data_IF_967579115001
#
_entry.id   IF_967579115001
#
_cell.length_a   1.000
_cell.length_b   1.000
_cell.length_c   1.000
_cell.angle_alpha   90.00
_cell.angle_beta   90.00
_cell.angle_gamma   90.00
#
_symmetry.space_group_name_H-M   'P 1'
#
loop_
_entity.id
_entity.type
_entity.pdbx_description
1 polymer ?
#
# COMPACT_ATOMS: atom_id res chain seq x y z
N UNK A 1 -21.99 12.34 61.10
CA UNK A 1 -21.64 13.20 59.74
C UNK A 1 -23.04 13.82 59.24
N UNK A 2 -23.21 14.67 59.23
CA UNK A 2 -24.54 15.72 58.42
C UNK A 2 -24.66 15.00 57.02
N UNK A 3 -26.08 15.08 56.36
CA UNK A 3 -26.26 14.59 55.45
C UNK A 3 -25.89 15.55 54.14
N UNK A 4 -25.69 16.99 54.50
CA UNK A 4 -24.79 18.00 53.64
C UNK A 4 -23.67 17.74 53.55
N UNK A 5 -22.47 16.94 54.58
CA UNK A 5 -21.61 16.79 54.46
C UNK A 5 -21.07 15.26 53.53
N UNK A 6 -21.95 14.48 53.83
CA UNK A 6 -22.13 13.50 52.78
C UNK A 6 -22.29 13.65 51.42
N UNK A 7 -23.05 14.52 51.20
CA UNK A 7 -23.67 14.76 49.40
C UNK A 7 -22.12 15.67 49.46
N UNK A 8 -21.52 16.74 49.77
CA UNK A 8 -20.16 17.22 49.48
C UNK A 8 -19.30 16.31 48.96
N UNK A 9 -18.99 15.22 49.82
CA UNK A 9 -18.32 14.17 49.80
C UNK A 9 -18.13 13.59 48.36
N UNK A 10 -19.63 13.20 48.01
CA UNK A 10 -20.31 12.36 46.70
C UNK A 10 -19.96 13.26 45.39
N UNK A 11 -20.30 14.74 45.56
CA UNK A 11 -20.26 15.43 44.80
C UNK A 11 -18.51 15.51 44.14
N UNK A 12 -18.08 16.29 45.28
CA UNK A 12 -16.38 15.89 45.20
C UNK A 12 -15.80 14.56 44.21
N UNK A 13 -16.16 13.35 44.64
CA UNK A 13 -15.57 12.68 44.26
C UNK A 13 -16.22 12.25 42.84
N UNK A 14 -17.26 12.61 42.38
CA UNK A 14 -17.51 12.53 41.31
C UNK A 14 -17.30 13.45 40.32
N UNK A 15 -17.02 14.78 40.54
CA UNK A 15 -16.07 16.13 39.99
C UNK A 15 -14.43 15.11 39.71
N UNK A 16 -14.33 14.49 40.68
CA UNK A 16 -12.65 14.18 40.55
C UNK A 16 -12.67 13.15 39.47
N UNK A 17 -14.26 11.68 39.53
CA UNK A 17 -14.08 11.16 38.30
C UNK A 17 -14.00 11.61 37.26
N UNK A 18 -14.66 12.69 36.73
CA UNK A 18 -14.99 13.14 35.62
C UNK A 18 -13.94 14.39 34.81
N UNK A 19 -12.54 14.21 35.30
CA UNK A 19 -11.00 15.03 35.12
C UNK A 19 -10.45 13.65 34.62
N UNK A 20 -10.45 12.44 35.24
CA UNK A 20 -9.51 11.72 34.77
C UNK A 20 -9.66 10.61 33.06
N UNK A 21 -11.09 11.10 32.07
CA UNK A 21 -11.32 10.85 31.33
C UNK A 21 -10.35 11.75 29.94
N UNK A 22 -9.40 12.72 30.39
CA UNK A 22 -8.51 13.69 29.64
C UNK A 22 -7.74 13.74 29.17
N UNK A 23 -6.92 12.32 29.20
CA UNK A 23 -5.74 12.53 28.38
C UNK A 23 -5.56 10.72 27.96
N UNK A 24 -6.16 10.70 26.58
CA UNK A 24 -5.80 9.79 25.89
C UNK A 24 -4.20 9.91 25.15
N UNK A 25 -3.58 9.53 24.57
CA UNK A 25 -2.41 9.64 23.91
C UNK A 25 -3.21 10.61 22.78
N UNK A 26 -2.41 11.72 22.04
CA UNK A 26 -2.99 12.66 21.04
C UNK A 26 -2.83 11.31 19.83
N UNK A 27 -3.41 10.59 19.04
CA UNK A 27 -3.27 10.12 17.61
C UNK A 27 -2.81 11.73 17.02
N UNK A 28 -1.60 11.06 16.25
CA UNK A 28 -1.41 11.87 14.85
C UNK A 28 -2.60 11.79 14.20
N UNK A 29 -3.25 12.68 13.97
CA UNK A 29 -3.79 13.67 13.05
C UNK A 29 -4.57 12.53 11.95
N UNK A 30 -5.50 12.27 12.64
CA UNK A 30 -6.94 12.72 11.69
C UNK A 30 -8.35 11.96 12.61
N UNK A 31 -9.06 13.25 12.25
CA UNK A 31 -10.18 13.17 12.93
C UNK A 31 -11.66 12.87 11.71
N UNK A 32 -11.17 12.04 10.98
CA UNK A 32 -12.40 11.25 10.24
C UNK A 32 -12.58 10.01 10.94
N UNK A 33 -13.56 9.48 9.78
CA UNK A 33 -14.15 8.44 9.76
C UNK A 33 -12.73 7.24 10.07
N UNK A 34 -12.85 6.20 10.38
CA UNK A 34 -11.61 4.94 10.16
C UNK A 34 -12.69 3.65 10.48
N UNK A 35 -11.85 2.66 9.23
CA UNK A 35 -12.28 1.39 9.84
C UNK A 35 -11.30 0.49 9.95
N UNK A 36 -11.69 -1.00 10.15
CA UNK A 36 -10.55 -2.04 10.08
C UNK A 36 -10.90 -2.92 9.30
N UNK A 37 -9.35 -3.03 8.85
CA UNK A 37 -8.98 -4.25 7.11
C UNK A 37 -8.20 -4.79 7.66
N UNK A 38 -8.04 -6.26 7.06
CA UNK A 38 -7.13 -7.42 6.97
C UNK A 38 -5.78 -7.08 5.90
N UNK A 39 -4.70 -6.96 6.34
CA UNK A 39 -3.78 -6.27 5.38
C UNK A 39 -2.97 -8.45 5.05
N UNK A 40 -2.05 -8.28 4.06
CA UNK A 40 -1.73 -9.20 2.98
C UNK A 40 -0.89 -10.30 4.13
N UNK A 41 -0.75 -9.64 5.37
CA UNK A 41 0.04 -10.76 6.43
C UNK A 41 -0.72 -11.36 7.41
N UNK A 42 -2.15 -10.82 7.30
CA UNK A 42 -3.21 -11.49 8.08
C UNK A 42 -3.24 -10.12 9.09
N UNK A 43 -2.79 -9.09 9.37
CA UNK A 43 -2.75 -8.43 10.29
C UNK A 43 -3.68 -7.07 10.20
N UNK A 44 -4.61 -6.80 10.96
CA UNK A 44 -5.70 -6.10 11.42
C UNK A 44 -5.24 -4.51 11.24
N UNK A 45 -5.59 -3.23 10.37
CA UNK A 45 -4.55 -2.24 10.44
C UNK A 45 -6.01 -1.52 10.34
N UNK A 46 -5.89 -0.71 11.09
CA UNK A 46 -7.11 0.87 11.60
C UNK A 46 -6.49 1.52 10.63
N UNK A 47 -7.09 1.98 9.20
CA UNK A 47 -7.04 2.33 8.37
C UNK A 47 -8.01 4.09 8.18
N UNK A 48 -7.65 5.50 7.77
CA UNK A 48 -8.94 6.16 6.67
C UNK A 48 -9.86 5.41 6.36
N UNK A 49 -10.94 6.40 6.66
CA UNK A 49 -11.99 6.23 5.28
C UNK A 49 -11.59 6.58 4.12
N UNK A 50 -11.19 7.81 4.33
CA UNK A 50 -10.29 8.47 2.97
C UNK A 50 -9.18 8.85 3.51
N UNK A 51 -8.12 8.17 3.30
CA UNK A 51 -6.80 8.49 3.26
C UNK A 51 -6.14 10.29 2.20
N UNK A 52 -5.48 10.93 3.18
CA UNK A 52 -5.48 12.09 2.35
C UNK A 52 -3.49 12.52 2.58
N UNK A 53 -3.07 11.80 3.24
CA UNK A 53 -1.40 11.30 3.36
C UNK A 53 -0.57 10.60 3.23
N UNK A 54 -0.99 9.39 1.67
CA UNK A 54 -0.24 8.40 1.88
C UNK A 54 0.89 8.20 1.23
N UNK A 55 1.58 7.28 1.88
CA UNK A 55 3.13 7.10 1.24
C UNK A 55 3.22 5.68 0.75
N UNK A 56 2.96 5.47 -0.54
CA UNK A 56 3.33 4.38 -1.20
C UNK A 56 4.74 4.33 -1.44
N UNK A 57 5.29 2.73 -0.60
CA UNK A 57 6.63 2.59 -0.80
C UNK A 57 6.71 0.92 -1.94
N UNK A 58 7.55 1.82 -2.81
CA UNK A 58 7.91 0.55 -4.17
C UNK A 58 7.90 1.68 -5.39
N UNK A 59 8.32 1.66 -6.26
CA UNK A 59 8.34 2.00 -7.93
C UNK A 59 6.90 1.41 -7.86
N UNK A 60 6.56 0.21 -8.28
CA UNK A 60 4.82 -0.40 -8.64
C UNK A 60 3.77 0.40 -7.76
N UNK A 61 3.91 0.78 -6.59
CA UNK A 61 2.99 1.05 -5.37
C UNK A 61 2.86 2.32 -6.16
N UNK A 62 4.00 3.14 -6.00
CA UNK A 62 3.94 4.46 -6.43
C UNK A 62 3.19 5.04 -7.70
N UNK A 63 3.52 4.02 -8.44
CA UNK A 63 2.69 4.31 -10.07
C UNK A 63 1.12 3.71 -10.15
N UNK A 64 0.70 2.97 -9.42
CA UNK A 64 -0.55 2.59 -8.52
C UNK A 64 -1.02 3.77 -7.82
N UNK A 65 -0.82 3.93 -7.07
CA UNK A 65 -1.35 5.41 -6.20
C UNK A 65 -1.44 6.59 -6.87
N UNK A 66 0.00 6.88 -7.31
CA UNK A 66 -0.38 8.52 -8.58
C UNK A 66 -1.11 7.82 -9.59
N UNK A 67 -1.48 6.60 -10.23
CA UNK A 67 -2.58 6.70 -11.48
C UNK A 67 -3.74 6.86 -10.60
N UNK A 68 -4.28 6.41 -9.20
CA UNK A 68 -5.46 6.31 -9.31
C UNK A 68 -6.03 7.64 -7.96
N UNK A 69 -5.11 8.68 -7.12
CA UNK A 69 -5.33 9.52 -6.60
C UNK A 69 -4.46 10.74 -7.14
N UNK A 70 -5.12 12.30 -6.75
CA UNK A 70 -4.38 13.38 -6.92
C UNK A 70 -3.08 13.17 -6.22
N UNK A 71 -1.84 13.93 -7.11
CA UNK A 71 -0.75 14.24 -5.78
C UNK A 71 -0.93 14.99 -4.45
N UNK A 72 -1.92 15.50 -4.29
CA UNK A 72 -1.50 16.42 -3.03
C UNK A 72 -2.16 15.50 -2.25
N UNK A 73 -2.64 13.90 -2.52
CA UNK A 73 -2.99 13.14 -1.50
C UNK A 73 -1.92 12.25 -1.11
N UNK A 74 -0.75 12.36 -1.60
CA UNK A 74 0.16 11.83 -1.25
C UNK A 74 1.57 12.19 -0.59
N UNK A 75 1.77 12.20 0.79
CA UNK A 75 2.90 12.70 1.38
C UNK A 75 3.97 13.15 1.27
N UNK A 76 4.83 11.82 0.83
CA UNK A 76 6.00 11.07 0.27
C UNK A 76 5.92 10.35 -0.70
N UNK A 77 7.15 9.85 -1.26
CA UNK A 77 7.23 8.68 -2.30
C UNK A 77 8.18 7.85 -1.35
N UNK A 78 8.76 6.39 -1.76
CA UNK A 78 9.77 6.24 -1.60
C UNK A 78 10.83 6.43 -2.07
N UNK A 79 12.36 6.04 -1.65
CA UNK A 79 13.58 6.65 -2.45
C UNK A 79 13.74 5.81 -3.26
N UNK A 80 13.83 6.12 -4.02
CA UNK A 80 13.90 4.93 -5.77
C UNK A 80 15.07 5.66 -6.15
N UNK A 81 15.73 4.96 -6.58
CA UNK A 81 17.06 5.41 -7.62
C UNK A 81 16.20 6.31 -8.62
N UNK A 82 17.13 6.96 -9.05
CA UNK A 82 16.86 8.46 -10.11
C UNK A 82 16.48 7.89 -11.61
N UNK A 83 16.08 6.79 -11.80
CA UNK A 83 15.15 6.61 -13.39
C UNK A 83 14.05 5.90 -13.05
N UNK A 84 13.20 6.42 -11.94
CA UNK A 84 11.62 6.28 -11.95
C UNK A 84 10.79 6.99 -12.99
N UNK A 85 9.95 7.06 -13.61
CA UNK A 85 9.07 7.55 -14.67
C UNK A 85 8.30 8.81 -13.32
N UNK A 86 7.97 9.64 -14.58
CA UNK A 86 7.10 10.69 -14.63
C UNK A 86 6.32 11.32 -13.30
N UNK A 87 5.68 10.06 -12.86
CA UNK A 87 4.76 9.84 -12.08
C UNK A 87 5.04 10.57 -10.57
N UNK A 88 6.62 9.77 -10.11
CA UNK A 88 7.15 10.29 -8.66
C UNK A 88 7.57 11.47 -8.54
N UNK A 89 8.08 12.32 -9.64
CA UNK A 89 8.62 13.61 -10.14
C UNK A 89 7.34 14.60 -9.47
N UNK A 90 6.13 14.21 -9.71
CA UNK A 90 5.47 14.82 -9.24
C UNK A 90 4.92 15.24 -7.48
N UNK A 91 5.75 14.72 -6.80
CA UNK A 91 5.68 14.61 -5.22
C UNK A 91 7.09 15.20 -4.78
N UNK A 92 7.33 16.19 -4.05
CA UNK A 92 8.29 16.89 -4.12
C UNK A 92 9.19 15.63 -2.71
N UNK A 93 8.66 15.01 -2.04
CA UNK A 93 8.98 14.53 -0.50
C UNK A 93 9.64 13.08 -1.13
N UNK A 94 10.86 12.56 -0.57
CA UNK A 94 11.09 11.43 -0.88
C UNK A 94 11.44 10.81 0.25
N UNK A 95 11.24 9.80 0.88
CA UNK A 95 11.26 8.99 2.13
C UNK A 95 12.06 7.55 2.09
N UNK A 96 12.75 7.29 3.28
CA UNK A 96 13.03 5.65 3.50
C UNK A 96 12.11 4.75 3.77
N UNK A 97 11.90 3.72 3.74
CA UNK A 97 11.11 3.00 4.46
C UNK A 97 11.19 2.66 6.05
N UNK A 98 11.62 3.71 6.94
CA UNK A 98 12.24 3.76 8.47
C UNK A 98 10.72 4.49 9.26
N UNK A 99 10.91 4.18 10.00
CA UNK A 99 9.65 5.03 11.83
C UNK A 99 10.09 6.20 11.11
N UNK A 100 11.54 6.94 11.68
CA UNK A 100 12.02 8.06 11.63
C UNK A 100 11.62 8.71 10.40
N UNK A 101 11.26 8.21 9.21
CA UNK A 101 11.56 8.98 8.02
C UNK A 101 9.54 9.08 7.98
N UNK A 102 9.31 7.96 8.20
CA UNK A 102 7.82 7.94 8.31
C UNK A 102 7.10 9.36 9.50
N UNK A 103 7.61 9.26 10.80
CA UNK A 103 7.24 10.22 11.53
C UNK A 103 7.58 11.63 10.69
N UNK A 104 8.41 12.52 10.05
CA UNK A 104 8.83 13.34 9.42
C UNK A 104 7.71 14.03 8.66
N UNK A 105 7.03 13.20 7.94
CA UNK A 105 6.05 13.03 6.88
C UNK A 105 4.29 12.78 7.68
N UNK A 106 4.28 12.29 8.54
CA UNK A 106 3.23 11.70 9.35
C UNK A 106 1.95 11.27 8.40
N UNK A 107 2.50 10.23 8.00
CA UNK A 107 1.44 9.55 6.53
C UNK A 107 0.37 9.30 8.17
N UNK A 108 -1.54 9.09 7.42
CA UNK A 108 -2.34 8.42 7.81
C UNK A 108 -2.51 7.10 7.10
N UNK A 109 -1.78 6.92 6.09
CA UNK A 109 -1.67 5.38 5.53
C UNK A 109 -0.05 4.76 4.98
N UNK A 110 0.44 3.95 4.94
CA UNK A 110 1.87 3.80 4.20
C UNK A 110 1.09 2.10 3.72
N UNK A 111 1.34 2.14 2.29
CA UNK A 111 1.15 1.01 1.95
C UNK A 111 3.00 -0.01 1.30
N UNK A 112 3.09 -1.07 1.54
CA UNK A 112 4.41 -1.73 1.23
C UNK A 112 4.13 -3.19 0.66
N UNK A 113 5.15 -3.45 0.17
CA UNK A 113 4.79 -5.09 -0.46
C UNK A 113 4.95 -5.70 0.35
N UNK A 114 4.98 -7.53 0.93
CA UNK A 114 5.61 -8.02 1.65
C UNK A 114 6.82 -8.41 1.82
N UNK A 115 7.48 -8.45 0.57
CA UNK A 115 8.87 -8.55 0.70
C UNK A 115 9.72 -7.55 1.82
N UNK A 116 9.19 -6.68 1.99
CA UNK A 116 9.88 -5.58 2.92
C UNK A 116 10.05 -6.07 4.01
N UNK A 117 11.10 -5.66 4.59
CA UNK A 117 11.80 -6.15 6.39
C UNK A 117 10.94 -6.18 7.35
N UNK A 118 10.24 -7.55 7.92
CA UNK A 118 9.13 -7.27 9.18
C UNK A 118 9.32 -6.39 10.09
N UNK A 119 10.83 -6.35 10.37
CA UNK A 119 11.56 -5.44 11.20
C UNK A 119 11.04 -4.03 11.25
N UNK A 120 11.22 -3.24 9.62
CA UNK A 120 10.88 -1.96 9.42
C UNK A 120 9.23 -1.63 9.60
N UNK A 121 8.45 -2.86 9.39
CA UNK A 121 7.57 -2.55 9.51
C UNK A 121 6.97 -2.63 10.71
N UNK A 122 7.44 -3.67 11.55
CA UNK A 122 7.40 -3.21 13.20
C UNK A 122 7.50 -2.40 13.89
N UNK A 123 8.96 -1.82 13.49
CA UNK A 123 8.76 -0.46 14.32
C UNK A 123 8.01 0.42 13.62
N UNK A 124 7.29 0.58 12.55
CA UNK A 124 6.43 1.72 12.06
C UNK A 124 5.35 1.33 12.94
N UNK A 125 4.95 0.06 12.92
CA UNK A 125 3.73 -0.41 13.88
C UNK A 125 3.32 0.52 14.95
N UNK A 126 4.65 0.19 16.03
CA UNK A 126 5.12 0.30 17.18
C UNK A 126 4.91 2.06 17.30
N UNK A 127 5.21 2.46 16.38
CA UNK A 127 5.36 3.78 16.61
C UNK A 127 3.73 4.44 15.89
N UNK A 128 3.01 3.34 16.02
CA UNK A 128 1.04 3.78 15.46
C UNK A 128 0.50 4.82 14.09
N UNK A 129 2.06 4.23 13.77
CA UNK A 129 1.77 4.46 11.54
C UNK A 129 1.32 3.72 11.12
N UNK A 130 0.09 4.05 10.64
CA UNK A 130 -1.20 2.68 9.70
C UNK A 130 -0.22 2.45 8.59
N UNK A 131 0.40 0.74 8.77
CA UNK A 131 1.10 0.07 7.60
C UNK A 131 0.34 -0.76 7.41
N UNK A 132 -0.04 -0.76 5.56
CA UNK A 132 -0.69 -1.70 5.11
C UNK A 132 -0.13 -2.51 4.22
N UNK A 133 0.56 -3.86 4.24
CA UNK A 133 1.24 -4.29 3.86
C UNK A 133 0.21 -5.21 2.55
N UNK A 134 0.48 -5.18 1.36
CA UNK A 134 -0.13 -6.02 0.33
C UNK A 134 0.78 -7.25 -0.10
N UNK A 135 -0.15 -8.34 -0.61
CA UNK A 135 0.66 -8.88 -1.16
C UNK A 135 1.58 -9.05 -2.41
N UNK A 136 2.63 -9.56 -2.95
CA UNK A 136 3.19 -9.05 -4.09
C UNK A 136 2.92 -9.94 -5.30
N UNK A 137 1.90 -9.47 -6.36
CA UNK A 137 1.51 -10.22 -7.37
C UNK A 137 2.73 -10.55 -8.09
N UNK A 138 1.87 -12.35 -8.21
CA UNK A 138 2.78 -13.11 -9.50
C UNK A 138 2.25 -13.89 -11.01
N UNK A 139 1.05 -13.09 -10.96
CA UNK A 139 0.59 -12.70 -12.40
C UNK A 139 -0.33 -11.39 -12.51
N UNK A 140 -0.64 -11.50 -13.28
CA UNK A 140 -1.66 -10.12 -14.39
C UNK A 140 -2.68 -10.58 -13.47
N UNK A 141 -3.67 -11.69 -13.10
CA UNK A 141 -4.93 -11.39 -12.33
C UNK A 141 -4.72 -10.88 -10.75
N UNK A 142 -3.47 -11.67 -10.33
CA UNK A 142 -3.31 -10.71 -8.98
C UNK A 142 -2.91 -9.46 -8.92
N UNK A 143 -2.09 -8.78 -9.99
CA UNK A 143 -1.95 -7.55 -10.14
C UNK A 143 -3.29 -6.86 -10.49
N UNK A 144 -4.06 -7.43 -11.37
CA UNK A 144 -5.44 -6.29 -10.85
C UNK A 144 -5.96 -6.39 -9.67
N UNK A 145 -6.29 -7.81 -8.93
CA UNK A 145 -6.67 -7.54 -7.54
C UNK A 145 -6.02 -6.68 -6.86
N UNK A 146 -4.62 -6.75 -6.86
CA UNK A 146 -4.12 -5.86 -6.34
C UNK A 146 -4.01 -4.51 -6.35
N UNK A 147 -4.14 -3.57 -7.31
CA UNK A 147 -4.74 -2.50 -7.96
C UNK A 147 -6.20 -2.56 -6.92
N UNK A 148 -6.78 -3.29 -7.63
CA UNK A 148 -8.58 -2.84 -6.60
C UNK A 148 -8.40 -2.91 -5.24
N UNK A 149 -7.40 -3.72 -4.41
CA UNK A 149 -7.56 -3.81 -3.41
C UNK A 149 -6.68 -1.91 -2.76
N UNK A 150 -5.87 -1.78 -3.64
CA UNK A 150 -5.46 -0.37 -3.36
C UNK A 150 -6.28 0.85 -3.63
N UNK A 151 -7.15 0.67 -4.76
CA UNK A 151 -8.05 1.40 -5.13
C UNK A 151 -9.47 1.83 -3.68
N UNK A 152 -9.80 0.61 -3.27
CA UNK A 152 -10.33 0.32 -1.86
C UNK A 152 -9.92 1.18 -0.85
N UNK A 153 -9.30 0.81 -0.13
CA UNK A 153 -8.10 1.65 0.66
C UNK A 153 -8.11 2.96 0.56
N UNK A 154 -7.70 3.87 -1.13
CA UNK A 154 -7.67 5.09 -0.97
C UNK A 154 -8.98 5.31 -1.22
N UNK A 155 -10.07 4.79 -1.49
CA UNK A 155 -11.22 5.24 -1.69
C UNK A 155 -11.25 5.91 -3.08
N UNK A 156 -10.34 4.72 -4.04
CA UNK A 156 -10.65 5.33 -5.46
C UNK A 156 -11.57 4.58 -6.66
N UNK A 157 -11.36 5.00 -7.88
CA UNK A 157 -11.75 3.99 -8.90
C UNK A 157 -10.97 3.06 -9.53
N UNK A 158 -10.18 2.22 -10.05
CA UNK A 158 -9.43 1.37 -10.71
C UNK A 158 -10.02 1.28 -12.07
N UNK A 159 -11.51 1.47 -12.05
CA UNK A 159 -11.90 1.08 -13.81
C UNK A 159 -11.48 1.76 -14.85
N UNK A 160 -10.73 2.53 -14.87
CA UNK A 160 -10.03 3.01 -16.03
C UNK A 160 -7.97 2.27 -16.25
N UNK A 161 -7.97 1.89 -15.13
CA UNK A 161 -7.04 1.32 -15.26
C UNK A 161 -6.70 -0.38 -15.19
N UNK A 162 -7.64 -0.56 -15.07
CA UNK A 162 -8.01 -2.13 -15.03
C UNK A 162 -8.65 -2.24 -16.68
N UNK A 163 -9.79 -1.24 -16.93
CA UNK A 163 -10.24 -1.60 -18.88
C UNK A 163 -8.75 -1.38 -19.50
N UNK A 164 -7.84 -0.56 -19.16
CA UNK A 164 -6.74 0.11 -20.14
C UNK A 164 -5.64 -1.44 -20.24
N UNK A 165 -5.48 -1.96 -18.64
CA UNK A 165 -4.75 -3.41 -19.31
C UNK A 165 -5.11 -4.50 -19.86
N UNK A 166 -6.76 -4.25 -19.58
CA UNK A 166 -7.37 -5.55 -20.03
C UNK A 166 -7.59 -5.03 -21.59
N UNK A 167 -7.20 -4.00 -22.70
CA UNK A 167 -7.42 -3.49 -23.89
C UNK A 167 -5.88 -3.85 -24.68
N UNK A 168 -4.75 -3.80 -23.53
CA UNK A 168 -3.60 -4.33 -23.40
C UNK A 168 -3.75 -5.98 -23.77
N UNK A 169 -3.77 -6.11 -22.97
CA UNK A 169 -3.80 -7.95 -22.58
C UNK A 169 -4.53 -8.55 -24.12
N UNK A 170 -5.56 -8.26 -24.56
CA UNK A 170 -6.20 -8.66 -25.63
C UNK A 170 -5.00 -8.35 -26.63
N UNK A 171 -4.65 -6.68 -26.85
CA UNK A 171 -3.61 -6.76 -28.41
C UNK A 171 -2.72 -7.61 -28.02
N UNK A 172 -2.09 -8.15 -26.82
CA UNK A 172 -0.86 -8.68 -26.34
C UNK A 172 -1.48 -10.31 -27.20
N UNK A 173 -2.40 -10.48 -26.39
CA UNK A 173 -3.08 -12.27 -27.00
C UNK A 173 -3.51 -11.96 -28.57
N UNK A 174 -3.99 -11.16 -29.25
CA UNK A 174 -4.04 -11.04 -30.61
C UNK A 174 -2.83 -11.25 -31.77
N UNK A 175 -1.81 -10.22 -30.99
CA UNK A 175 -0.52 -10.56 -31.27
C UNK A 175 0.06 -11.57 -31.28
N UNK A 176 -0.17 -12.26 -30.19
CA UNK A 176 0.49 -13.78 -29.71
C UNK A 176 -0.33 -14.86 -30.52
N UNK A 177 -1.39 -14.97 -31.00
CA UNK A 177 -1.97 -15.51 -31.61
C UNK A 177 -1.87 -15.61 -33.44
N UNK A 178 -1.27 -14.25 -33.80
CA UNK A 178 -1.32 -14.25 -35.11
C UNK A 178 0.05 -15.06 -35.31
N UNK A 179 1.30 -14.93 -34.35
CA UNK A 179 2.54 -15.31 -34.50
C UNK A 179 3.24 -16.49 -33.83
N UNK A 180 2.35 -17.49 -33.64
CA UNK A 180 2.02 -18.62 -32.48
C UNK A 180 2.84 -20.10 -33.10
N UNK A 181 2.96 -19.50 -34.57
CA UNK A 181 3.59 -20.86 -35.23
C UNK A 181 5.18 -21.52 -34.85
N UNK A 182 5.75 -20.57 -34.01
CA UNK A 182 6.67 -21.33 -33.69
C UNK A 182 7.03 -20.38 -31.94
N UNK A 183 6.99 -21.16 -31.03
CA UNK A 183 7.08 -20.71 -29.53
C UNK A 183 8.43 -20.17 -29.12
N UNK A 184 8.81 -19.09 -29.41
CA UNK A 184 10.28 -18.77 -28.73
C UNK A 184 10.93 -19.29 -27.94
N UNK A 185 12.04 -19.84 -27.30
CA UNK A 185 12.76 -19.85 -26.15
C UNK A 185 13.06 -17.94 -25.91
N UNK A 186 12.04 -17.74 -24.40
CA UNK A 186 12.92 -16.29 -23.85
C UNK A 186 13.16 -16.93 -22.16
N UNK A 187 14.47 -15.74 -21.82
CA UNK A 187 15.44 -15.70 -20.86
C UNK A 187 14.75 -14.61 -20.36
N UNK A 188 14.58 -14.07 -18.78
CA UNK A 188 14.81 -13.21 -17.88
C UNK A 188 16.15 -12.97 -17.38
N UNK A 189 17.19 -12.50 -17.81
CA UNK A 189 18.25 -11.94 -17.29
C UNK A 189 18.33 -10.75 -16.66
N UNK A 190 19.05 -10.54 -15.57
CA UNK A 190 18.99 -9.63 -14.64
C UNK A 190 20.65 -9.24 -14.25
N UNK A 191 21.12 -8.66 -12.94
CA UNK A 191 22.26 -8.25 -11.93
C UNK A 191 22.10 -9.23 -11.57
N UNK A 192 21.00 -10.35 -11.07
CA UNK A 192 21.27 -11.46 -10.51
C UNK A 192 21.25 -12.53 -11.15
N UNK A 193 21.25 -12.55 -12.50
CA UNK A 193 21.74 -13.47 -13.21
C UNK A 193 20.13 -14.29 -13.88
N UNK A 194 20.08 -15.35 -14.33
CA UNK A 194 18.83 -16.12 -14.57
C UNK A 194 17.66 -15.50 -14.17
N UNK A 195 16.77 -15.08 -13.88
CA UNK A 195 15.40 -14.89 -13.00
C UNK A 195 14.12 -14.99 -13.77
N UNK A 196 13.08 -14.78 -13.04
CA UNK A 196 11.81 -15.09 -13.58
C UNK A 196 11.51 -16.48 -14.08
N UNK A 197 11.83 -17.54 -13.05
CA UNK A 197 11.03 -18.75 -13.18
C UNK A 197 9.45 -19.40 -13.24
N UNK A 198 9.56 -20.09 -12.71
CA UNK A 198 7.80 -21.16 -12.78
C UNK A 198 7.77 -20.04 -12.04
N UNK A 199 6.09 -19.69 -12.04
CA UNK A 199 5.18 -18.91 -10.99
C UNK A 199 5.76 -17.44 -10.57
N UNK A 200 6.22 -16.94 -11.68
CA UNK A 200 6.92 -15.65 -11.68
C UNK A 200 6.05 -14.55 -12.82
N UNK A 201 5.64 -13.48 -12.41
CA UNK A 201 4.76 -12.82 -12.84
C UNK A 201 5.86 -12.71 -14.43
N UNK A 202 7.31 -12.89 -15.07
CA UNK A 202 7.40 -13.33 -15.94
C UNK A 202 6.86 -14.78 -16.52
N UNK A 203 7.08 -15.83 -16.16
CA UNK A 203 6.47 -16.77 -16.39
C UNK A 203 5.08 -16.68 -16.67
N UNK A 204 4.04 -15.92 -16.19
CA UNK A 204 2.86 -15.48 -16.40
C UNK A 204 2.66 -15.25 -17.93
N UNK A 205 3.25 -13.37 -17.41
CA UNK A 205 3.17 -12.97 -19.34
C UNK A 205 3.85 -13.73 -20.41
N UNK A 206 5.03 -14.97 -20.42
CA UNK A 206 4.99 -16.14 -21.07
C UNK A 206 4.23 -16.72 -22.04
N UNK A 207 3.17 -16.83 -20.83
CA UNK A 207 1.71 -17.73 -21.15
C UNK A 207 0.86 -16.47 -22.46
N UNK A 208 0.90 -15.24 -21.92
CA UNK A 208 -0.22 -14.39 -22.32
C UNK A 208 0.87 -14.44 -24.45
N UNK A 209 1.96 -14.19 -23.66
CA UNK A 209 2.86 -14.00 -25.36
C UNK A 209 3.01 -15.57 -26.00
N UNK A 210 2.25 -16.50 -25.21
CA UNK A 210 2.55 -17.93 -26.01
C UNK A 210 4.09 -17.91 -26.28
N UNK A 211 5.31 -17.83 -25.72
CA UNK A 211 6.17 -17.92 -25.69
C UNK A 211 6.93 -19.17 -24.65
N UNK A 212 7.79 -19.68 -24.59
CA UNK A 212 8.54 -20.57 -23.70
C UNK A 212 9.71 -20.05 -22.75
N UNK A 213 9.51 -19.96 -21.50
CA UNK A 213 10.01 -19.27 -20.54
C UNK A 213 10.85 -20.55 -20.13
N UNK A 214 12.87 -20.25 -20.13
CA UNK A 214 13.73 -21.27 -20.33
C UNK A 214 14.09 -21.28 -18.79
N UNK A 215 13.05 -20.81 -17.79
CA UNK A 215 13.67 -21.18 -16.72
C UNK A 215 12.06 -21.14 -15.49
N UNK A 216 11.58 -21.74 -16.17
CA UNK A 216 9.89 -22.30 -15.86
C UNK A 216 9.83 -23.92 -15.56
#
# INVERSE_FOLDING_TARGET
>A
VSMKQRISIICTIVMMVLLVFGCGPKQLGNTGATHQVTDGTGTVVTVPSEPKRVVPIAASTEDIVLSLVDPSRVAAVGTVPNNVPDASAKVEKHVKASAESMLSVQPDLVLVPNWMSPDAIGEMRNMQIPVYVYKTPTTVQEAKATIHEIAGLLHASDASMIASMDADLKTVEELANKYSSERPLVAFYSQFGLTGGKGSTFDDMCNYLKVNNVAA
#
